data_IF_484426913613
#
_entry.id   IF_484426913613
#
_cell.length_a   1.000
_cell.length_b   1.000
_cell.length_c   1.000
_cell.angle_alpha   90.00
_cell.angle_beta   90.00
_cell.angle_gamma   90.00
#
_symmetry.space_group_name_H-M   'P 1'
#
loop_
_entity.id
_entity.type
_entity.pdbx_description
1 polymer ?
#
# COMPACT_ATOMS: atom_id res chain seq x y z
N UNK A 1 32.01 8.95 10.12
CA UNK A 1 31.00 10.00 9.97
C UNK A 1 29.47 9.14 10.71
N UNK A 2 29.35 9.75 11.77
CA UNK A 2 28.02 9.20 12.33
C UNK A 2 26.81 9.03 10.91
N UNK A 3 26.16 7.79 11.18
CA UNK A 3 24.70 7.44 10.69
C UNK A 3 23.59 8.81 10.34
N UNK A 4 23.13 9.02 9.83
CA UNK A 4 21.91 9.88 9.72
C UNK A 4 20.71 9.04 9.54
N UNK A 5 19.04 9.37 9.29
CA UNK A 5 18.19 9.00 8.32
C UNK A 5 18.63 9.76 6.95
N UNK A 6 18.40 10.76 7.04
CA UNK A 6 18.91 11.90 5.56
C UNK A 6 20.14 10.95 4.98
N UNK A 7 20.86 10.66 5.86
CA UNK A 7 22.18 9.95 4.38
C UNK A 7 21.38 8.35 4.28
N UNK A 8 20.73 7.90 4.82
CA UNK A 8 20.11 6.74 4.76
C UNK A 8 19.65 6.84 3.40
N UNK A 9 17.80 7.66 3.43
CA UNK A 9 16.91 7.98 2.52
C UNK A 9 17.84 8.21 1.72
N UNK A 10 18.86 9.25 1.59
CA UNK A 10 19.41 9.38 0.29
C UNK A 10 20.25 8.15 -0.34
N UNK A 11 21.29 7.67 0.20
CA UNK A 11 21.69 6.64 -0.25
C UNK A 11 20.97 5.20 -1.06
N UNK A 12 19.28 5.05 -0.44
CA UNK A 12 18.43 4.29 -0.61
C UNK A 12 18.20 4.64 -2.19
N UNK A 13 17.70 6.49 -2.15
CA UNK A 13 17.20 6.58 -3.40
C UNK A 13 17.92 7.33 -4.24
N UNK A 14 19.09 7.22 -4.27
CA UNK A 14 20.34 7.78 -5.10
C UNK A 14 21.66 7.05 -4.53
N UNK A 15 22.00 5.96 -5.14
CA UNK A 15 23.47 5.09 -4.83
C UNK A 15 24.32 5.13 -4.89
N UNK A 16 24.98 5.71 -3.95
CA UNK A 16 26.35 6.00 -4.11
C UNK A 16 26.61 7.61 -3.90
N UNK A 17 25.52 8.29 -3.48
CA UNK A 17 25.59 9.77 -3.22
C UNK A 17 26.15 10.05 -1.92
N UNK A 18 26.12 9.35 -1.36
CA UNK A 18 26.71 9.24 0.32
C UNK A 18 28.32 8.81 0.50
N UNK A 19 28.97 9.13 1.49
CA UNK A 19 30.51 8.73 1.74
C UNK A 19 30.57 7.97 2.63
N UNK A 20 29.14 7.52 3.58
CA UNK A 20 29.17 7.01 4.60
C UNK A 20 29.12 5.11 4.53
N UNK A 21 29.91 4.50 4.75
CA UNK A 21 29.61 3.16 4.54
C UNK A 21 28.50 2.30 5.53
N UNK A 22 28.19 3.27 6.36
CA UNK A 22 26.49 2.68 7.79
C UNK A 22 25.74 2.52 6.87
N UNK A 23 24.96 3.84 6.09
CA UNK A 23 24.15 4.13 4.99
C UNK A 23 24.14 3.02 3.85
N UNK A 24 25.86 3.24 3.27
CA UNK A 24 25.23 2.46 2.16
C UNK A 24 25.32 1.17 2.24
N UNK A 25 25.42 0.00 3.11
CA UNK A 25 25.47 -1.14 3.56
C UNK A 25 23.78 -1.41 4.30
N UNK A 26 23.61 -0.26 4.64
CA UNK A 26 21.82 -0.44 5.10
C UNK A 26 20.63 0.00 4.19
N UNK A 27 20.97 0.59 3.03
CA UNK A 27 20.73 0.93 1.95
C UNK A 27 20.14 -0.05 1.31
N UNK A 28 21.70 -0.97 0.98
CA UNK A 28 21.56 -2.08 0.10
C UNK A 28 20.83 -2.89 0.90
N UNK A 29 20.79 -3.33 1.99
CA UNK A 29 19.87 -4.20 2.62
C UNK A 29 18.44 -4.26 2.87
N UNK A 30 18.19 -2.56 2.65
CA UNK A 30 16.15 -2.29 2.76
C UNK A 30 16.47 -2.52 1.01
N UNK A 31 17.34 -2.42 -0.01
CA UNK A 31 16.69 -2.74 -1.26
C UNK A 31 16.85 -4.08 -1.76
N UNK A 32 17.85 -4.80 -1.36
CA UNK A 32 17.40 -6.58 -1.40
C UNK A 32 16.34 -6.73 -0.42
N UNK A 33 15.64 -6.20 0.55
CA UNK A 33 14.45 -6.52 1.00
C UNK A 33 12.75 -6.66 0.29
N UNK A 34 13.50 -5.48 -0.28
CA UNK A 34 12.15 -4.54 -0.81
C UNK A 34 12.48 -5.75 -2.29
N UNK A 35 13.20 -6.47 -3.14
CA UNK A 35 13.16 -6.79 -4.04
C UNK A 35 13.02 -8.23 -3.68
N UNK A 36 13.52 -8.99 -2.85
CA UNK A 36 12.65 -10.18 -2.17
C UNK A 36 11.37 -10.17 -2.07
N UNK A 37 10.85 -8.99 -1.17
CA UNK A 37 9.52 -8.88 -1.02
C UNK A 37 8.81 -8.91 -2.13
N UNK A 38 9.17 -7.83 -3.65
CA UNK A 38 8.45 -7.36 -4.94
C UNK A 38 8.08 -9.05 -5.83
N UNK A 39 9.78 -9.70 -5.64
CA UNK A 39 9.54 -10.87 -6.17
C UNK A 39 8.33 -12.22 -5.63
N UNK A 40 8.69 -12.38 -4.48
CA UNK A 40 8.10 -13.19 -3.83
C UNK A 40 6.11 -12.94 -4.03
N UNK A 41 5.70 -11.74 -4.09
CA UNK A 41 4.52 -11.21 -4.22
C UNK A 41 4.21 -11.61 -5.79
N UNK A 42 5.25 -11.36 -7.08
CA UNK A 42 4.59 -11.34 -7.75
C UNK A 42 4.94 -13.40 -8.62
N UNK A 43 5.98 -14.26 -7.64
CA UNK A 43 5.57 -15.76 -7.37
C UNK A 43 3.94 -16.02 -7.18
N UNK A 44 3.19 -15.08 -6.09
CA UNK A 44 1.87 -15.51 -5.80
C UNK A 44 1.12 -14.96 -6.66
N UNK A 45 0.96 -14.60 -7.62
CA UNK A 45 0.03 -14.11 -8.61
C UNK A 45 0.13 -12.49 -8.63
N UNK A 46 0.86 -11.99 -7.69
CA UNK A 46 1.19 -9.87 -7.82
C UNK A 46 1.39 -9.57 -9.45
N UNK A 47 1.47 -8.28 -9.55
CA UNK A 47 2.37 -8.03 -10.89
C UNK A 47 2.68 -6.48 -10.60
N UNK A 48 3.79 -6.79 -9.62
CA UNK A 48 4.49 -4.85 -9.08
C UNK A 48 5.87 -5.49 -10.31
N UNK A 49 5.46 -3.90 -10.79
CA UNK A 49 6.78 -4.09 -11.72
C UNK A 49 8.08 -3.61 -11.27
N UNK A 50 9.10 -3.57 -11.75
CA UNK A 50 10.36 -3.16 -11.36
C UNK A 50 10.87 -2.07 -11.72
N UNK A 51 10.63 -1.02 -10.87
CA UNK A 51 11.04 0.47 -11.13
C UNK A 51 12.58 0.80 -11.21
N UNK A 52 12.52 1.66 -12.12
CA UNK A 52 14.16 2.16 -12.33
C UNK A 52 14.48 2.74 -11.03
N UNK A 53 16.03 2.47 -10.56
CA UNK A 53 16.20 2.80 -9.11
C UNK A 53 15.69 2.39 -7.45
N UNK A 54 15.84 2.62 -6.77
CA UNK A 54 15.22 1.87 -5.51
C UNK A 54 14.21 2.40 -5.26
N UNK A 55 13.14 1.85 -4.46
CA UNK A 55 12.16 2.32 -3.69
C UNK A 55 12.45 2.47 -1.93
N UNK A 56 11.49 3.80 -2.17
CA UNK A 56 10.85 3.74 -0.46
C UNK A 56 9.31 3.57 -0.50
N UNK A 57 9.02 3.66 0.24
CA UNK A 57 7.69 3.38 0.47
C UNK A 57 7.05 5.05 1.15
N UNK A 58 5.96 5.13 0.47
CA UNK A 58 5.39 6.65 0.58
C UNK A 58 4.22 7.20 0.88
N UNK A 59 3.97 6.54 2.56
CA UNK A 59 3.33 6.50 3.62
C UNK A 59 2.41 8.30 3.08
N UNK A 60 1.29 9.02 2.88
CA UNK A 60 0.61 9.58 3.22
C UNK A 60 0.39 9.85 4.63
N UNK A 61 0.15 10.88 5.10
CA UNK A 61 -0.82 11.22 6.24
C UNK A 61 -1.88 12.09 5.91
N UNK A 62 -2.94 11.57 6.10
CA UNK A 62 -4.61 12.00 5.53
C UNK A 62 -4.96 13.00 6.37
N UNK A 63 -4.43 13.07 7.69
CA UNK A 63 -4.57 13.93 8.73
C UNK A 63 -3.89 15.36 8.14
N UNK A 64 -2.52 15.42 8.35
CA UNK A 64 -1.84 16.90 7.70
C UNK A 64 -2.53 17.27 6.05
N UNK A 65 -2.66 16.51 5.24
CA UNK A 65 -2.91 16.81 3.69
C UNK A 65 -4.40 17.09 4.11
N UNK A 66 -5.36 16.81 4.96
CA UNK A 66 -7.02 16.76 5.00
C UNK A 66 -6.76 18.63 5.68
N UNK A 67 -5.67 19.24 6.30
CA UNK A 67 -5.13 20.69 7.07
C UNK A 67 -5.44 21.82 6.00
N UNK A 68 -4.68 20.98 4.91
CA UNK A 68 -4.27 22.27 3.74
C UNK A 68 -5.56 22.14 2.14
N UNK A 69 -5.52 22.95 1.98
CA UNK A 69 -6.25 23.23 0.16
C UNK A 69 -5.88 21.99 -0.42
N UNK A 70 -6.79 21.53 -1.09
CA UNK A 70 -6.47 20.91 -2.44
C UNK A 70 -5.10 21.60 -3.38
N UNK A 71 -5.12 23.06 -3.56
CA UNK A 71 -4.83 23.65 -4.28
C UNK A 71 -3.24 23.98 -3.36
N UNK A 72 -3.27 24.13 -2.56
CA UNK A 72 -1.60 24.44 -1.59
C UNK A 72 -1.31 23.03 -1.71
N UNK A 73 -1.89 22.30 -1.76
CA UNK A 73 -1.18 20.56 -1.61
C UNK A 73 -0.62 20.45 -2.78
N UNK A 74 -1.62 20.50 -4.22
CA UNK A 74 -1.21 20.26 -5.87
C UNK A 74 0.29 20.90 -5.90
N UNK A 75 0.13 22.60 -5.46
CA UNK A 75 0.88 23.10 -6.08
C UNK A 75 2.57 23.50 -5.31
N UNK A 76 2.70 22.73 -4.03
CA UNK A 76 3.53 22.03 -3.30
C UNK A 76 4.17 20.81 -3.83
N UNK A 77 3.36 19.72 -4.14
CA UNK A 77 3.30 18.47 -4.60
C UNK A 77 4.47 18.69 -5.85
N UNK A 78 3.24 19.09 -7.23
CA UNK A 78 4.19 19.13 -7.61
C UNK A 78 5.76 19.79 -8.18
N UNK A 79 5.98 20.62 -7.18
CA UNK A 79 7.47 21.52 -7.04
C UNK A 79 8.76 20.14 -6.90
N UNK A 80 8.22 18.87 -6.15
CA UNK A 80 8.91 17.90 -5.97
C UNK A 80 8.80 16.81 -6.62
N UNK A 81 7.63 16.62 -8.04
CA UNK A 81 7.76 15.48 -8.92
C UNK A 81 8.76 15.57 -10.08
N UNK A 82 9.10 14.36 -10.36
CA UNK A 82 9.81 13.94 -11.49
C UNK A 82 8.94 13.52 -12.43
N UNK A 83 8.27 14.81 -13.34
CA UNK A 83 7.66 14.50 -14.64
C UNK A 83 7.86 13.46 -15.65
N UNK A 84 9.24 13.24 -16.15
CA UNK A 84 9.90 12.65 -17.36
C UNK A 84 9.35 11.16 -16.77
N UNK A 85 9.64 10.59 -15.47
CA UNK A 85 9.74 9.34 -15.00
C UNK A 85 7.87 9.05 -14.70
N UNK A 86 7.51 9.82 -14.62
CA UNK A 86 5.90 9.73 -14.38
C UNK A 86 5.13 9.34 -15.61
N UNK A 87 4.76 8.02 -15.82
CA UNK A 87 4.29 7.73 -17.38
C UNK A 87 2.65 7.62 -17.01
N UNK A 88 2.03 8.56 -18.00
CA UNK A 88 0.74 8.25 -17.71
C UNK A 88 0.35 6.51 -18.91
N UNK A 89 -0.43 6.40 -18.32
CA UNK A 89 -1.25 4.37 -18.54
C UNK A 89 -2.00 4.72 -19.44
N UNK A 90 -2.55 5.99 -19.83
CA UNK A 90 -3.58 6.14 -21.36
C UNK A 90 -2.78 6.48 -22.49
N UNK A 91 -1.32 6.94 -22.30
CA UNK A 91 -1.20 7.50 -23.73
C UNK A 91 0.25 6.96 -24.12
N UNK A 92 0.87 5.72 -22.55
CA UNK A 92 2.01 5.25 -22.39
C UNK A 92 3.63 6.28 -22.72
N UNK A 93 3.00 7.66 -22.35
CA UNK A 93 4.28 8.59 -22.24
C UNK A 93 4.34 9.39 -20.81
N UNK A 94 5.37 10.14 -20.81
CA UNK A 94 5.25 11.00 -19.86
C UNK A 94 4.58 11.82 -19.66
N UNK A 95 3.80 12.32 -18.27
CA UNK A 95 2.84 13.49 -17.79
C UNK A 95 3.41 14.64 -18.76
N UNK A 96 2.27 15.14 -19.25
CA UNK A 96 2.96 17.05 -18.99
C UNK A 96 2.39 17.60 -17.68
N UNK A 97 2.84 18.79 -17.35
CA UNK A 97 2.54 19.75 -16.16
C UNK A 97 0.38 19.67 -16.26
N UNK A 98 0.06 19.90 -17.61
CA UNK A 98 -1.23 20.51 -17.24
C UNK A 98 -2.05 18.63 -17.58
N UNK A 99 -1.72 17.98 -18.19
CA UNK A 99 -2.32 16.28 -17.62
C UNK A 99 -1.71 16.01 -16.40
N UNK A 100 -0.38 16.20 -15.89
CA UNK A 100 -1.27 15.99 -14.13
C UNK A 100 -1.80 16.58 -13.27
N UNK A 101 -1.75 17.94 -13.35
CA UNK A 101 -2.42 19.09 -12.64
C UNK A 101 -4.06 18.88 -12.63
N UNK A 102 -4.51 17.69 -14.06
CA UNK A 102 -5.91 17.64 -13.70
C UNK A 102 -5.99 16.20 -12.99
N UNK A 103 -5.15 15.21 -12.90
CA UNK A 103 -5.17 14.23 -12.39
C UNK A 103 -5.35 14.41 -10.57
N UNK A 104 -4.43 15.51 -10.00
CA UNK A 104 -3.95 15.72 -8.91
C UNK A 104 -5.14 15.90 -7.89
N UNK A 105 -5.91 16.49 -8.65
CA UNK A 105 -7.95 16.35 -7.26
C UNK A 105 -7.43 15.03 -7.34
N UNK A 106 -8.20 14.18 -7.99
CA UNK A 106 -8.34 12.78 -7.88
C UNK A 106 -7.15 12.09 -7.03
N UNK A 107 -6.26 12.32 -6.89
CA UNK A 107 -4.94 11.77 -5.96
C UNK A 107 -5.31 12.68 -4.69
N UNK A 108 -5.42 14.17 -4.69
CA UNK A 108 -5.53 14.60 -3.07
C UNK A 108 -6.57 13.85 -2.54
N UNK A 109 -7.70 14.01 -3.29
CA UNK A 109 -9.08 13.11 -2.73
C UNK A 109 -8.74 11.44 -2.53
N UNK A 110 -8.59 10.59 -3.27
CA UNK A 110 -7.86 9.16 -2.68
C UNK A 110 -6.96 9.30 -1.60
N UNK A 111 -5.89 10.32 -1.13
CA UNK A 111 -5.49 10.31 0.01
C UNK A 111 -6.21 10.46 1.09
N UNK A 112 -6.92 11.51 1.02
CA UNK A 112 -7.32 12.26 1.75
C UNK A 112 -8.46 11.66 2.57
N UNK A 113 -9.58 10.83 1.78
CA UNK A 113 -10.47 9.81 1.92
C UNK A 113 -9.38 8.41 2.66
N UNK A 114 -8.32 8.32 2.51
CA UNK A 114 -7.71 6.74 2.44
C UNK A 114 -8.11 5.89 1.45
N UNK A 115 -8.20 6.42 0.28
CA UNK A 115 -8.77 5.67 -0.68
C UNK A 115 -10.84 5.23 -1.02
N UNK A 116 -11.31 6.28 -0.50
CA UNK A 116 -13.06 5.69 0.19
C UNK A 116 -13.30 6.56 -1.26
N UNK A 117 -13.27 7.76 -1.29
CA UNK A 117 -13.30 8.32 -2.90
C UNK A 117 -13.57 7.88 -3.97
N UNK A 118 -12.45 6.54 -4.41
CA UNK A 118 -12.51 5.35 -5.48
C UNK A 118 -13.50 4.55 -5.52
N UNK A 119 -14.67 4.84 -4.30
CA UNK A 119 -15.71 3.57 -4.31
C UNK A 119 -17.00 4.13 -5.26
N UNK A 120 -16.84 4.37 -5.96
CA UNK A 120 -17.92 5.24 -6.97
C UNK A 120 -19.02 3.84 -7.20
N UNK A 121 -20.12 4.61 -6.63
CA UNK A 121 -21.32 3.40 -7.38
C UNK A 121 -21.23 3.21 -8.51
N UNK A 122 -21.08 1.79 -8.75
CA UNK A 122 -21.66 1.50 -9.99
C UNK A 122 -20.08 1.14 -11.10
N UNK A 123 -19.29 1.68 -10.55
CA UNK A 123 -17.96 0.90 -10.91
C UNK A 123 -17.71 -0.58 -10.27
N UNK A 124 -17.68 -1.42 -11.31
CA UNK A 124 -17.21 -2.92 -10.82
C UNK A 124 -15.63 -2.79 -10.07
N UNK A 125 -15.86 -2.94 -8.89
CA UNK A 125 -14.42 -3.25 -8.59
C UNK A 125 -14.16 -4.30 -9.63
N UNK A 126 -13.41 -3.99 -10.89
CA UNK A 126 -12.62 -5.21 -11.73
C UNK A 126 -11.87 -5.83 -10.81
N UNK A 127 -11.19 -7.17 -11.38
CA UNK A 127 -10.84 -7.92 -10.50
C UNK A 127 -8.93 -7.48 -10.09
N UNK A 128 -8.98 -6.57 -9.34
CA UNK A 128 -7.67 -5.78 -9.06
C UNK A 128 -7.26 -7.31 -8.07
N UNK A 129 -6.13 -7.93 -8.44
CA UNK A 129 -5.60 -8.67 -7.91
C UNK A 129 -4.87 -7.99 -6.62
N UNK A 130 -4.69 -8.30 -5.29
CA UNK A 130 -3.76 -8.06 -4.26
C UNK A 130 -2.94 -7.38 -4.73
N UNK A 131 -2.08 -7.59 -5.80
CA UNK A 131 -0.55 -7.17 -6.20
C UNK A 131 -0.97 -5.46 -7.14
N UNK A 132 -2.11 -6.06 -7.78
CA UNK A 132 -2.50 -4.66 -8.86
C UNK A 132 -2.75 -3.84 -8.18
N UNK A 133 -3.78 -3.75 -6.68
CA UNK A 133 -4.10 -2.74 -6.11
C UNK A 133 -2.97 -2.02 -4.92
N UNK A 134 -1.48 -2.77 -4.82
CA UNK A 134 -0.52 -1.91 -4.92
C UNK A 134 0.25 -1.07 -5.68
N UNK A 135 0.07 -1.02 -7.19
CA UNK A 135 0.23 -0.16 -8.06
C UNK A 135 -0.14 1.45 -7.73
N UNK A 136 -0.98 1.52 -7.05
CA UNK A 136 -2.04 2.46 -7.09
C UNK A 136 -1.20 3.60 -6.17
N UNK A 137 -0.44 2.84 -5.32
CA UNK A 137 0.04 3.17 -4.50
C UNK A 137 1.08 4.63 -4.47
N UNK A 138 1.77 4.04 -6.29
CA UNK A 138 3.24 4.66 -6.54
C UNK A 138 3.47 5.59 -7.72
N UNK A 139 1.84 6.22 -7.66
CA UNK A 139 2.02 7.36 -8.78
C UNK A 139 3.01 8.77 -8.73
N UNK A 140 3.20 8.75 -7.53
CA UNK A 140 4.16 10.06 -7.62
C UNK A 140 5.77 9.41 -7.13
N UNK A 141 6.24 10.20 -8.21
CA UNK A 141 7.60 9.91 -8.39
C UNK A 141 8.53 11.31 -8.48
N UNK A 142 9.32 11.11 -7.06
CA UNK A 142 10.04 12.24 -6.68
C UNK A 142 11.37 12.91 -7.62
N UNK A 143 11.84 14.23 -8.01
CA UNK A 143 12.82 13.87 -8.01
C UNK A 143 14.31 13.61 -7.86
N UNK A 144 14.48 13.82 -6.50
CA UNK A 144 15.58 13.81 -5.83
C UNK A 144 15.18 12.98 -4.00
N UNK A 145 16.04 12.79 -3.62
CA UNK A 145 16.09 12.26 -2.28
C UNK A 145 15.43 13.40 -1.32
N UNK A 146 16.26 14.76 -1.75
CA UNK A 146 15.54 16.15 -0.60
C UNK A 146 14.28 16.30 -1.04
N UNK A 147 13.65 15.92 -2.11
CA UNK A 147 12.21 16.23 -2.52
C UNK A 147 11.50 15.20 -1.84
N UNK A 148 11.72 14.10 -1.81
CA UNK A 148 11.24 13.05 -1.25
C UNK A 148 11.00 13.47 0.20
N UNK A 149 12.03 13.63 1.13
CA UNK A 149 12.26 14.14 2.45
C UNK A 149 11.49 15.57 2.67
N UNK A 150 11.37 16.60 2.15
CA UNK A 150 11.11 17.73 2.09
C UNK A 150 9.44 17.61 1.81
N UNK A 151 8.51 16.14 1.47
CA UNK A 151 7.61 15.63 0.84
C UNK A 151 6.58 15.24 2.21
N UNK A 152 7.64 13.91 2.70
CA UNK A 152 7.75 13.40 3.74
C UNK A 152 7.39 13.85 5.43
N UNK A 153 8.07 15.29 4.99
CA UNK A 153 8.38 15.55 6.56
C UNK A 153 6.74 16.74 6.61
N UNK A 154 6.43 17.03 5.68
CA UNK A 154 4.95 18.32 5.24
C UNK A 154 3.71 17.31 5.43
N UNK A 155 3.43 15.86 4.76
CA UNK A 155 2.65 15.63 4.33
C UNK A 155 2.81 13.84 4.57
N UNK A 156 3.60 13.76 4.85
CA UNK A 156 3.90 12.37 5.26
C UNK A 156 3.99 11.18 6.43
N UNK A 157 4.97 10.81 7.19
CA UNK A 157 5.02 10.33 8.43
C UNK A 157 6.22 10.06 8.27
N UNK A 158 6.76 11.18 9.46
CA UNK A 158 8.39 11.46 9.53
C UNK A 158 9.89 9.86 9.91
N UNK A 159 8.43 8.79 10.34
CA UNK A 159 9.74 7.96 10.55
C UNK A 159 9.82 7.00 9.70
N UNK A 160 10.97 7.06 8.95
CA UNK A 160 11.05 6.57 7.94
C UNK A 160 11.33 4.53 7.67
N UNK A 161 11.81 4.45 9.00
CA UNK A 161 12.38 3.09 9.55
C UNK A 161 10.69 2.37 9.78
N UNK A 162 10.36 2.92 10.31
CA UNK A 162 8.59 2.15 10.89
C UNK A 162 7.65 2.28 9.61
N UNK A 163 8.15 3.02 8.36
CA UNK A 163 7.26 3.22 7.50
C UNK A 163 7.99 1.79 6.19
N UNK A 164 9.36 1.46 6.06
CA UNK A 164 9.93 0.21 5.74
C UNK A 164 9.12 -0.66 6.32
N UNK A 165 9.34 -1.09 7.72
CA UNK A 165 9.05 -1.99 8.07
C UNK A 165 7.07 -2.32 8.13
N UNK A 166 6.64 -1.56 8.36
CA UNK A 166 4.86 -1.10 8.02
C UNK A 166 5.10 -2.04 6.69
N UNK A 167 5.83 -1.56 5.49
CA UNK A 167 5.70 -1.83 3.79
C UNK A 167 5.77 -3.25 4.18
N UNK A 168 7.07 -3.67 4.64
CA UNK A 168 7.78 -5.30 4.81
C UNK A 168 6.48 -6.06 5.38
N UNK A 169 6.03 -5.41 6.35
CA UNK A 169 5.33 -6.67 7.22
C UNK A 169 3.99 -6.64 6.26
N UNK A 170 3.39 -5.66 5.70
CA UNK A 170 2.06 -5.63 4.98
C UNK A 170 2.25 -6.51 3.84
N UNK A 171 3.47 -6.22 2.76
CA UNK A 171 3.41 -6.48 1.74
C UNK A 171 3.76 -8.63 1.85
N UNK A 172 4.44 -9.04 2.96
CA UNK A 172 4.73 -10.39 3.59
C UNK A 172 2.91 -11.05 3.91
N UNK A 173 2.56 -10.60 4.31
CA UNK A 173 1.24 -10.93 5.12
C UNK A 173 0.47 -11.18 3.56
N UNK A 174 0.15 -10.16 3.14
CA UNK A 174 -0.54 -10.26 1.46
C UNK A 174 0.06 -11.52 0.75
N UNK A 175 1.10 -11.60 0.68
CA UNK A 175 2.01 -12.44 0.25
C UNK A 175 1.26 -13.98 0.45
N UNK A 176 1.74 -14.02 1.95
CA UNK A 176 1.60 -15.53 3.02
C UNK A 176 -0.46 -15.18 2.36
N UNK A 177 -1.24 -14.30 2.16
CA UNK A 177 -2.30 -14.46 1.75
C UNK A 177 -2.91 -15.47 0.23
N UNK A 178 -1.84 -15.04 -0.78
CA UNK A 178 -2.04 -14.77 -1.97
C UNK A 178 -1.22 -16.18 -2.23
N UNK A 179 -0.51 -16.88 -1.36
CA UNK A 179 -0.15 -17.91 -1.58
C UNK A 179 -1.13 -19.10 -0.89
N UNK A 180 -1.85 -19.03 0.09
CA UNK A 180 -2.97 -19.52 0.88
C UNK A 180 -3.80 -19.19 -0.08
N UNK A 181 -4.70 -18.67 -0.75
CA UNK A 181 -6.06 -18.44 -0.91
C UNK A 181 -5.77 -18.41 -2.03
N UNK A 182 -4.60 -17.52 -2.92
CA UNK A 182 -4.63 -17.59 -4.37
C UNK A 182 -4.57 -16.02 -4.77
N UNK A 183 -4.23 -15.85 -5.74
CA UNK A 183 -4.16 -14.06 -5.71
C UNK A 183 -4.97 -13.02 -5.54
N UNK A 184 -6.27 -13.75 -5.52
CA UNK A 184 -7.51 -13.01 -4.86
C UNK A 184 -7.62 -13.33 -3.55
N UNK A 185 -7.17 -13.00 -2.24
CA UNK A 185 -7.89 -14.33 -1.43
C UNK A 185 -9.11 -13.94 -0.82
N UNK A 186 -10.49 -12.84 -1.42
CA UNK A 186 -11.44 -12.52 -0.97
C UNK A 186 -12.66 -13.89 -1.79
N UNK A 187 -11.42 -13.65 -2.92
CA UNK A 187 -12.45 -14.98 -3.87
C UNK A 187 -11.92 -16.04 -3.18
N UNK A 188 -11.10 -16.17 -2.62
CA UNK A 188 -10.30 -17.68 -2.20
C UNK A 188 -11.12 -17.62 -0.58
N UNK A 189 -11.54 -17.28 0.04
CA UNK A 189 -12.45 -17.09 1.48
C UNK A 189 -14.01 -17.18 1.05
N UNK A 190 -14.53 -16.62 -0.02
CA UNK A 190 -15.74 -17.40 -0.20
C UNK A 190 -16.07 -18.48 -0.92
N UNK A 191 -14.73 -19.01 -1.91
CA UNK A 191 -14.93 -20.57 -1.48
C UNK A 191 -14.72 -21.29 -0.83
N UNK A 192 -14.46 -21.12 -0.12
CA UNK A 192 -13.89 -21.60 1.01
C UNK A 192 -15.48 -21.88 1.86
N UNK A 193 -16.18 -20.71 2.12
CA UNK A 193 -17.33 -20.51 2.88
C UNK A 193 -18.16 -21.41 2.34
N UNK A 194 -18.42 -21.35 0.46
CA UNK A 194 -18.97 -21.93 -0.14
C UNK A 194 -18.98 -23.48 0.01
N UNK A 195 -17.64 -24.16 0.03
CA UNK A 195 -17.21 -25.70 0.21
C UNK A 195 -17.95 -25.86 1.55
N UNK A 196 -17.47 -25.26 2.80
CA UNK A 196 -18.16 -25.50 4.01
C UNK A 196 -19.91 -25.62 4.56
N UNK A 197 -20.34 -24.92 3.33
CA UNK A 197 -21.45 -25.02 3.41
C UNK A 197 -22.31 -25.98 2.79
N UNK A 198 -21.44 -26.80 1.75
CA UNK A 198 -22.15 -27.68 1.68
C UNK A 198 -21.52 -28.80 2.34
N UNK A 199 -20.47 -29.11 2.63
CA UNK A 199 -19.95 -30.39 3.43
C UNK A 199 -20.70 -30.07 4.89
N UNK A 200 -21.51 -29.26 5.04
CA UNK A 200 -21.68 -29.23 6.46
C UNK A 200 -23.03 -29.02 6.51
N UNK A 201 -23.92 -28.99 4.93
CA UNK A 201 -25.26 -29.39 5.29
C UNK A 201 -26.30 -30.33 5.98
N UNK A 202 -25.61 -31.60 6.37
CA UNK A 202 -26.13 -32.68 6.92
C UNK A 202 -25.83 -32.80 7.90
N UNK A 203 -24.64 -31.90 8.79
CA UNK A 203 -24.81 -31.42 10.44
C UNK A 203 -25.62 -30.68 10.99
N UNK A 204 -25.61 -30.82 12.33
CA UNK A 204 -26.72 -29.82 13.23
C UNK A 204 -26.50 -28.52 13.27
N UNK A 205 -27.72 -27.76 13.28
CA UNK A 205 -27.36 -26.28 13.01
C UNK A 205 -25.60 -25.93 13.96
N UNK A 206 -25.80 -26.34 15.28
CA UNK A 206 -24.62 -25.97 16.66
C UNK A 206 -23.64 -26.38 15.50
N UNK A 207 -22.97 -27.43 15.30
CA UNK A 207 -21.55 -27.53 14.44
C UNK A 207 -21.44 -26.43 13.51
N UNK A 208 -22.36 -26.94 12.36
CA UNK A 208 -22.54 -25.66 11.11
C UNK A 208 -22.04 -24.24 11.50
N UNK A 209 -22.60 -24.13 12.54
CA UNK A 209 -22.45 -22.48 13.14
C UNK A 209 -21.15 -22.21 13.40
N UNK A 210 -20.47 -23.11 14.23
CA UNK A 210 -18.94 -23.07 15.21
C UNK A 210 -17.70 -22.92 14.00
N UNK A 211 -17.95 -23.93 13.00
CA UNK A 211 -17.25 -24.13 11.79
C UNK A 211 -17.58 -23.11 11.36
N UNK A 212 -18.54 -22.24 10.14
CA UNK A 212 -18.66 -20.91 9.43
C UNK A 212 -18.22 -19.96 11.06
N UNK A 213 -17.94 -19.80 11.95
CA UNK A 213 -17.69 -18.97 12.55
C UNK A 213 -16.06 -18.67 12.76
N UNK A 214 -15.81 -20.02 12.74
CA UNK A 214 -13.47 -19.63 12.82
C UNK A 214 -13.89 -18.97 11.20
N UNK A 215 -14.30 -19.74 9.84
CA UNK A 215 -14.20 -19.17 9.23
C UNK A 215 -14.28 -17.37 8.64
N UNK A 216 -15.31 -16.95 9.58
CA UNK A 216 -15.47 -15.40 9.44
C UNK A 216 -14.50 -14.73 10.24
N UNK A 217 -14.13 -15.29 11.27
CA UNK A 217 -12.74 -14.92 12.00
C UNK A 217 -12.01 -14.67 11.65
N UNK A 218 -11.30 -15.55 10.75
CA UNK A 218 -10.27 -15.63 10.17
C UNK A 218 -10.44 -14.84 8.90
N UNK A 219 -10.95 -14.53 8.45
CA UNK A 219 -11.30 -13.67 7.11
C UNK A 219 -11.17 -12.58 7.72
N UNK A 220 -12.08 -11.70 8.99
CA UNK A 220 -12.12 -10.29 9.73
C UNK A 220 -10.64 -10.33 9.97
N UNK A 221 -10.20 -11.05 10.24
CA UNK A 221 -8.91 -10.91 10.89
C UNK A 221 -7.56 -10.42 9.99
N UNK A 222 -7.92 -11.48 8.84
CA UNK A 222 -7.06 -11.28 7.38
C UNK A 222 -7.65 -9.30 6.88
N UNK A 223 -8.40 -8.87 7.52
CA UNK A 223 -9.32 -7.59 6.52
C UNK A 223 -8.88 -7.00 7.39
N UNK A 224 -9.14 -6.87 8.58
CA UNK A 224 -9.06 -5.79 10.01
C UNK A 224 -7.03 -5.43 9.95
N UNK A 225 -6.03 -6.60 9.21
CA UNK A 225 -4.47 -6.17 9.56
C UNK A 225 -4.10 -5.82 8.32
N UNK A 226 -5.28 -5.78 6.88
CA UNK A 226 -4.78 -5.45 5.37
C UNK A 226 -5.23 -4.43 5.64
N UNK A 227 -5.37 -3.54 6.89
CA UNK A 227 -5.82 -1.71 6.49
C UNK A 227 -6.81 -1.51 5.49
N UNK A 228 -7.58 -2.69 5.10
CA UNK A 228 -9.01 -2.49 4.13
C UNK A 228 -10.00 -2.40 5.09
N UNK A 229 -10.22 -2.45 6.45
CA UNK A 229 -11.04 -1.39 7.37
C UNK A 229 -11.20 0.28 7.19
N UNK A 230 -11.65 0.56 6.12
CA UNK A 230 -11.36 2.04 5.77
C UNK A 230 -12.45 3.07 6.41
N UNK A 231 -13.51 1.83 6.69
CA UNK A 231 -14.61 2.30 7.68
C UNK A 231 -14.68 2.69 8.65
N UNK A 232 -15.19 3.64 9.79
CA UNK A 232 -15.77 3.93 11.30
C UNK A 232 -16.47 2.02 11.88
N UNK A 233 -17.37 1.93 10.31
CA UNK A 233 -18.40 1.14 11.00
C UNK A 233 -17.29 -0.57 10.80
N UNK A 234 -16.80 -0.65 10.17
CA UNK A 234 -15.13 -2.05 10.00
C UNK A 234 -14.60 -1.76 11.32
N UNK A 235 -13.96 -0.60 11.85
CA UNK A 235 -13.11 -0.58 12.97
C UNK A 235 -14.22 -0.56 14.09
N UNK A 236 -15.48 -0.65 13.98
CA UNK A 236 -16.35 -0.74 15.65
C UNK A 236 -15.91 -2.44 15.41
N UNK A 237 -16.67 -2.47 14.17
CA UNK A 237 -16.49 -4.48 13.99
C UNK A 237 -15.18 -5.29 14.88
N UNK A 238 -13.95 -4.78 14.18
CA UNK A 238 -12.69 -5.03 14.87
C UNK A 238 -12.76 -5.08 15.91
N UNK A 239 -12.73 -3.88 16.39
CA UNK A 239 -12.23 -3.63 17.97
C UNK A 239 -13.38 -4.12 18.66
N UNK A 240 -15.00 -4.47 18.43
CA UNK A 240 -16.02 -5.57 19.01
C UNK A 240 -15.77 -7.11 19.36
N UNK A 241 -14.58 -7.33 18.89
CA UNK A 241 -13.92 -8.87 18.89
C UNK A 241 -12.77 -9.11 19.68
N UNK A 242 -11.98 -7.61 19.47
CA UNK A 242 -10.94 -7.36 20.74
C UNK A 242 -11.35 -7.49 21.73
N UNK A 243 -12.48 -6.97 22.43
CA UNK A 243 -13.12 -7.15 23.60
C UNK A 243 -13.65 -8.53 24.19
N UNK A 244 -13.80 -9.28 23.51
CA UNK A 244 -14.27 -10.69 23.82
C UNK A 244 -13.25 -11.98 24.29
N UNK A 245 -12.18 -11.47 24.95
CA UNK A 245 -11.15 -12.32 25.45
C UNK A 245 -11.61 -12.56 27.09
#
# INVERSE_FOLDING_TARGET
QKMTMPLVVKEILEPGSTANPLAKAFAQAVNEAMEIARTRTNQFGGNIAKIKGNYLPQPHNSTKIGRVSQEEWTNDTMSFLNLEQMINSKTNRSFTQEELLLEMPGVYNAIKTEGVSRLTPGVRMGSSTLGSSRLDHRFLIFKDAESYMAYQAKYGDEDVISTIYQHLESISRDTAMMRALGPNPNSGFRFLKDIIRIETKDLDLKPQSRIRGKIEGLENLYMSHSGRLNSAADKGIANGFAGLR
#
